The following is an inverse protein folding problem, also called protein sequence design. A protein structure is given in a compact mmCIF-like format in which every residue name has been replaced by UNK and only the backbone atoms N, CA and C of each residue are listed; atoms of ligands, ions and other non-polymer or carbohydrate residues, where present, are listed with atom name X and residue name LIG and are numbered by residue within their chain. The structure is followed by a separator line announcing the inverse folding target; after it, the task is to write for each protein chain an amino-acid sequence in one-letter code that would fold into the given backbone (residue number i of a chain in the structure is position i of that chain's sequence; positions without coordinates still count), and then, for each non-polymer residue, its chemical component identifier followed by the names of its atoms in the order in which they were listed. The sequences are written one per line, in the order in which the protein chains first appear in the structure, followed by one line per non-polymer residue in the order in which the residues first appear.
data_IF_381337510868
#
_entry.id   IF_381337510868
#
_cell.length_a   1.000
_cell.length_b   1.000
_cell.length_c   1.000
_cell.angle_alpha   90.00
_cell.angle_beta   90.00
_cell.angle_gamma   90.00
#
_symmetry.space_group_name_H-M   'P 1'
#
loop_
_entity.id
_entity.type
_entity.pdbx_description
1 polymer ?
#
# COMPACT_ATOMS: atom_id res chain seq x y z
N UNK A 1 -5.73 -2.47 12.27
CA UNK A 1 -4.27 -2.04 11.83
C UNK A 1 -4.06 -0.29 12.61
N UNK A 2 -4.57 0.57 11.49
CA UNK A 2 -4.36 1.98 11.54
C UNK A 2 -4.98 2.49 12.81
N UNK A 3 -5.90 2.13 13.69
CA UNK A 3 -6.66 2.23 14.48
C UNK A 3 -5.98 2.40 15.64
N UNK A 4 -4.90 1.38 15.83
CA UNK A 4 -3.93 1.42 16.98
C UNK A 4 -3.41 2.83 16.77
N UNK A 5 -3.20 3.22 18.47
CA UNK A 5 -2.08 4.51 18.26
C UNK A 5 -0.74 3.76 18.04
N UNK A 6 -0.43 2.61 18.70
CA UNK A 6 0.90 2.35 18.47
C UNK A 6 1.08 1.74 16.98
N UNK A 7 0.55 1.56 16.22
CA UNK A 7 0.72 1.05 14.96
C UNK A 7 0.72 2.58 13.60
N UNK A 8 0.67 3.99 14.56
CA UNK A 8 0.38 5.24 13.61
C UNK A 8 1.74 5.28 12.50
N UNK A 9 2.99 4.94 13.44
CA UNK A 9 4.09 4.91 12.54
C UNK A 9 4.39 3.82 10.77
N UNK A 10 3.72 2.84 11.12
CA UNK A 10 3.88 1.92 10.40
C UNK A 10 3.15 1.61 9.14
N UNK A 11 4.07 1.79 8.07
CA UNK A 11 3.82 1.64 7.03
C UNK A 11 3.03 0.87 6.25
N UNK A 12 1.89 0.74 5.43
CA UNK A 12 0.78 -0.34 4.65
C UNK A 12 1.05 0.11 3.58
N UNK A 13 1.74 -1.12 2.65
CA UNK A 13 1.25 -1.22 1.63
C UNK A 13 1.03 -2.58 1.37
N UNK A 14 -0.24 -2.29 0.29
CA UNK A 14 -1.41 -3.14 -0.02
C UNK A 14 -1.25 -4.01 -1.45
N UNK A 15 -1.02 -5.01 -1.46
CA UNK A 15 -0.96 -5.62 -2.64
C UNK A 15 -2.00 -6.67 -3.19
N UNK A 16 -2.40 -6.56 -4.15
CA UNK A 16 -3.34 -7.58 -4.84
C UNK A 16 -4.01 -7.35 -6.27
N UNK A 17 -4.51 -8.57 -6.83
CA UNK A 17 -4.94 -8.56 -8.15
C UNK A 17 -5.72 -7.59 -8.57
N UNK A 18 -6.37 -7.01 -8.09
CA UNK A 18 -7.47 -5.57 -8.65
C UNK A 18 -7.21 -4.59 -9.46
N UNK A 19 -7.55 -4.25 -10.64
CA UNK A 19 -7.32 -3.08 -11.23
C UNK A 19 -8.62 -2.40 -11.42
N UNK A 20 -9.34 -2.67 -10.50
CA UNK A 20 -10.46 -1.50 -10.52
C UNK A 20 -10.11 -0.46 -9.42
N UNK A 21 -10.18 1.36 -10.22
CA UNK A 21 -9.82 2.09 -9.55
C UNK A 21 -10.57 3.03 -8.32
N UNK A 22 -11.68 2.53 -8.50
CA UNK A 22 -12.93 2.42 -7.31
C UNK A 22 -12.80 1.67 -6.11
N UNK A 23 -12.29 0.79 -6.03
CA UNK A 23 -11.04 -0.55 -5.36
C UNK A 23 -10.08 0.52 -4.21
N UNK A 24 -9.14 0.66 -5.08
CA UNK A 24 -8.20 1.27 -5.32
C UNK A 24 -8.36 2.58 -3.89
N UNK A 25 -9.08 3.63 -4.58
CA UNK A 25 -9.22 4.76 -4.25
C UNK A 25 -10.13 4.44 -2.51
N UNK A 26 -10.85 3.30 -2.67
CA UNK A 26 -11.65 2.66 -1.25
C UNK A 26 -10.30 2.37 -0.01
N UNK A 27 -9.25 1.68 -0.49
CA UNK A 27 -8.11 1.26 0.17
C UNK A 27 -7.10 1.95 0.57
N UNK A 28 -6.96 3.02 -0.37
CA UNK A 28 -6.40 4.21 -0.02
C UNK A 28 -6.97 4.84 1.34
N UNK A 29 -7.75 5.30 1.11
CA UNK A 29 -8.99 6.32 1.94
C UNK A 29 -9.28 5.12 3.64
N UNK A 30 -8.73 4.06 3.64
CA UNK A 30 -8.94 3.42 4.60
C UNK A 30 -7.77 3.52 5.46
N UNK A 31 -6.51 3.86 5.26
CA UNK A 31 -5.38 4.57 5.62
C UNK A 31 -4.28 3.47 4.83
N UNK A 32 -4.54 3.32 4.08
CA UNK A 32 -3.18 2.33 3.51
C UNK A 32 -2.07 3.42 2.80
N UNK A 33 -1.17 3.49 2.54
CA UNK A 33 -0.30 4.35 2.27
C UNK A 33 0.64 3.87 0.90
N UNK A 34 -0.25 2.87 0.03
CA UNK A 34 0.39 2.70 -1.18
C UNK A 34 -0.32 1.66 -1.63
N UNK A 35 -0.27 1.39 -2.98
CA UNK A 35 -0.82 -0.01 -3.68
C UNK A 35 0.27 -0.55 -4.21
N UNK A 36 0.36 -1.77 -4.64
CA UNK A 36 1.04 -2.59 -5.63
C UNK A 36 -0.06 -3.68 -6.11
N UNK A 37 -0.46 -3.31 -7.78
CA UNK A 37 -1.08 -4.72 -8.80
C UNK A 37 -0.59 -6.15 -8.37
N UNK A 38 -0.58 -7.28 -8.43
CA UNK A 38 -0.09 -8.49 -9.06
C UNK A 38 -0.72 -8.62 -10.29
N UNK A 39 0.40 -8.93 -11.26
CA UNK A 39 1.55 -9.28 -10.94
C UNK A 39 2.87 -7.97 -10.74
N UNK A 40 3.51 -8.08 -9.87
CA UNK A 40 4.45 -7.53 -9.88
C UNK A 40 6.31 -7.89 -9.94
N UNK A 41 6.89 -6.91 -10.47
CA UNK A 41 7.99 -7.29 -10.51
C UNK A 41 8.96 -7.05 -8.91
N UNK A 42 9.99 -7.65 -8.51
CA UNK A 42 10.76 -7.07 -7.08
C UNK A 42 11.42 -5.68 -7.31
N UNK A 43 11.76 -5.26 -8.82
CA UNK A 43 12.03 -3.92 -8.65
C UNK A 43 10.88 -3.13 -8.67
N UNK A 44 9.52 -3.27 -8.98
CA UNK A 44 8.22 -2.62 -8.66
C UNK A 44 8.53 -2.49 -7.04
N UNK A 45 8.40 -4.20 -5.97
CA UNK A 45 8.12 -3.73 -4.91
C UNK A 45 9.03 -2.63 -4.40
N UNK A 46 10.82 -3.33 -4.77
CA UNK A 46 11.71 -2.42 -3.66
C UNK A 46 11.67 -0.61 -3.73
N UNK A 47 11.07 -0.07 -5.04
CA UNK A 47 10.94 0.75 -5.55
C UNK A 47 9.84 1.71 -4.42
N UNK A 48 8.79 0.82 -4.79
CA UNK A 48 7.44 1.24 -3.60
C UNK A 48 8.13 1.08 -1.85
N UNK A 49 8.51 0.31 -1.63
CA UNK A 49 9.60 0.00 -0.35
C UNK A 49 10.47 1.67 0.40
N UNK A 50 11.26 1.69 -0.54
CA UNK A 50 12.59 2.67 -0.73
C UNK A 50 11.52 3.90 -0.90
N UNK A 51 10.67 4.25 -1.89
CA UNK A 51 9.50 5.61 -1.40
C UNK A 51 8.95 5.79 0.24
N UNK A 52 8.82 4.29 0.26
CA UNK A 52 7.63 4.67 1.74
C UNK A 52 8.52 5.16 2.79
N UNK A 53 9.93 4.21 2.74
CA UNK A 53 10.46 4.66 3.91
C UNK A 53 11.79 5.60 3.88
N UNK A 54 12.01 6.48 2.41
CA UNK A 54 12.58 7.49 2.55
C UNK A 54 11.88 9.07 2.29
#
# INVERSE_FOLDING_TARGET
IRSDPANKKVKILVISAMSESEEIRKIMALGADDYLEKPFSNEALMAKIERMLG
#
